data_IF_396937302495
#
_entry.id   IF_396937302495
#
_cell.length_a   1.000
_cell.length_b   1.000
_cell.length_c   1.000
_cell.angle_alpha   90.00
_cell.angle_beta   90.00
_cell.angle_gamma   90.00
#
_symmetry.space_group_name_H-M   'P 1'
#
loop_
_entity.id
_entity.type
_entity.pdbx_description
1 polymer ?
#
# COMPACT_ATOMS: atom_id res chain seq x y z
N UNK A 1 -0.13 -22.93 3.73
CA UNK A 1 -0.31 -21.89 2.87
C UNK A 1 -1.82 -22.63 1.92
N UNK A 2 -2.41 -23.86 2.04
CA UNK A 2 -3.59 -24.46 1.24
C UNK A 2 -4.49 -23.85 2.49
N UNK A 3 -4.72 -23.42 3.71
CA UNK A 3 -5.72 -22.60 4.58
C UNK A 3 -6.35 -21.08 3.93
N UNK A 4 -5.12 -20.66 3.42
CA UNK A 4 -5.54 -19.34 2.86
C UNK A 4 -5.93 -19.31 1.15
N UNK A 5 -5.38 -20.36 0.47
CA UNK A 5 -5.82 -20.83 -0.91
C UNK A 5 -6.22 -22.07 -0.91
N UNK A 6 -7.64 -22.37 -0.31
CA UNK A 6 -8.32 -23.58 -0.23
C UNK A 6 -7.89 -24.81 -1.70
N UNK A 7 -8.20 -23.93 -2.98
CA UNK A 7 -8.01 -24.75 -4.67
C UNK A 7 -6.19 -24.73 -4.89
N UNK A 8 -5.71 -24.45 -3.99
CA UNK A 8 -3.97 -24.69 -4.52
C UNK A 8 -4.32 -25.92 -4.46
N UNK A 9 -4.21 -27.34 -3.96
CA UNK A 9 -4.34 -28.47 -4.34
C UNK A 9 -5.17 -28.95 -5.50
N UNK A 10 -5.49 -27.99 -6.05
CA UNK A 10 -6.71 -28.77 -6.89
C UNK A 10 -5.98 -28.15 -8.63
N UNK A 11 -4.58 -27.58 -8.22
CA UNK A 11 -3.76 -27.33 -9.84
C UNK A 11 -3.26 -28.06 -9.92
N UNK A 12 -2.82 -28.54 -11.08
CA UNK A 12 -1.77 -29.61 -11.49
C UNK A 12 -0.24 -28.90 -11.15
N UNK A 13 0.62 -30.26 -11.23
CA UNK A 13 2.33 -29.57 -10.56
C UNK A 13 2.49 -28.42 -11.80
N UNK A 14 2.27 -29.37 -12.92
CA UNK A 14 2.88 -28.15 -13.87
C UNK A 14 2.07 -26.89 -13.74
N UNK A 15 0.95 -26.76 -13.66
CA UNK A 15 0.66 -25.31 -13.73
C UNK A 15 0.94 -24.47 -12.42
N UNK A 16 0.97 -24.89 -10.92
CA UNK A 16 1.60 -24.14 -10.00
C UNK A 16 3.28 -24.20 -10.13
N UNK A 17 4.21 -24.97 -11.25
CA UNK A 17 5.38 -24.72 -11.87
C UNK A 17 5.46 -23.50 -12.27
N UNK A 18 4.73 -23.48 -13.41
CA UNK A 18 4.19 -22.40 -14.29
C UNK A 18 3.83 -20.73 -13.61
N UNK A 19 3.23 -20.95 -12.74
CA UNK A 19 2.66 -19.65 -11.89
C UNK A 19 4.01 -19.53 -11.21
N UNK A 20 4.61 -20.62 -10.29
CA UNK A 20 6.07 -20.16 -9.71
C UNK A 20 6.94 -18.78 -10.63
N UNK A 21 6.83 -19.62 -11.80
CA UNK A 21 7.99 -19.68 -12.68
C UNK A 21 7.65 -17.92 -13.35
N UNK A 22 5.86 -17.85 -13.37
CA UNK A 22 5.92 -16.21 -14.00
C UNK A 22 6.18 -15.12 -12.73
N UNK A 23 6.08 -15.40 -11.37
CA UNK A 23 6.08 -14.78 -9.82
C UNK A 23 7.71 -14.71 -10.22
N UNK A 24 8.68 -15.36 -10.27
CA UNK A 24 10.06 -15.04 -10.61
C UNK A 24 10.05 -14.28 -11.55
N UNK A 25 9.75 -14.98 -12.78
CA UNK A 25 10.13 -13.70 -13.93
C UNK A 25 9.60 -12.47 -14.36
N UNK A 26 8.73 -12.04 -13.64
CA UNK A 26 7.46 -11.40 -13.69
C UNK A 26 8.28 -9.82 -12.23
N UNK A 27 8.46 -10.02 -11.68
CA UNK A 27 9.12 -9.75 -10.07
C UNK A 27 10.57 -9.38 -10.22
N UNK A 28 11.09 -10.22 -10.57
CA UNK A 28 12.92 -10.49 -10.73
C UNK A 28 13.05 -10.65 -9.05
N UNK A 29 12.47 -11.30 -8.75
CA UNK A 29 13.26 -11.72 -6.95
C UNK A 29 13.81 -12.73 -7.03
N UNK A 30 14.84 -13.07 -6.11
CA UNK A 30 15.31 -14.27 -5.44
C UNK A 30 14.61 -15.29 -5.21
N UNK A 31 14.42 -16.34 -5.96
CA UNK A 31 13.93 -17.47 -5.37
C UNK A 31 13.21 -17.71 -4.09
N UNK A 32 14.15 -17.52 -2.90
CA UNK A 32 13.85 -17.23 -1.65
C UNK A 32 12.75 -16.45 -1.12
N UNK A 33 13.13 -15.32 -2.11
CA UNK A 33 11.78 -13.60 -1.86
C UNK A 33 10.17 -14.06 -2.55
N UNK A 34 10.81 -14.82 -3.80
CA UNK A 34 9.32 -15.12 -4.51
C UNK A 34 8.70 -16.68 -3.73
N UNK A 35 9.43 -17.44 -2.93
CA UNK A 35 8.95 -18.05 -2.05
C UNK A 35 8.22 -17.61 -0.60
N UNK A 36 8.76 -16.65 -0.42
CA UNK A 36 8.23 -16.13 1.06
C UNK A 36 7.18 -15.03 0.57
N UNK A 37 7.07 -14.79 -0.46
CA UNK A 37 5.96 -13.43 -1.39
C UNK A 37 4.79 -14.86 -1.18
N UNK A 38 4.96 -15.69 -2.25
CA UNK A 38 3.30 -17.02 -2.20
C UNK A 38 3.19 -17.58 -0.65
N UNK A 39 4.02 -17.84 0.22
CA UNK A 39 3.79 -18.46 1.23
C UNK A 39 3.03 -17.07 2.14
N UNK A 40 3.30 -15.81 2.23
CA UNK A 40 2.75 -14.80 2.90
C UNK A 40 1.01 -14.12 1.94
N UNK A 41 1.02 -14.81 0.64
CA UNK A 41 -0.32 -14.33 -0.44
C UNK A 41 -0.83 -15.98 -1.24
N UNK A 42 -0.81 -16.97 -0.71
CA UNK A 42 -1.28 -17.73 -1.58
C UNK A 42 -2.29 -17.80 -2.49
N UNK A 43 -3.07 -16.80 -2.36
CA UNK A 43 -4.03 -17.17 -3.22
C UNK A 43 -3.29 -16.26 -4.75
N UNK A 44 -1.98 -15.44 -4.73
CA UNK A 44 -1.63 -15.35 -5.59
C UNK A 44 -1.70 -16.44 -6.46
N UNK A 45 -1.06 -17.60 -6.30
CA UNK A 45 -0.98 -19.03 -7.08
C UNK A 45 -2.15 -19.54 -7.69
N UNK A 46 -2.99 -18.93 -7.14
CA UNK A 46 -4.64 -19.64 -7.50
C UNK A 46 -5.52 -18.43 -8.67
N UNK A 47 -5.20 -17.54 -8.14
CA UNK A 47 -5.95 -16.13 -9.00
C UNK A 47 -5.85 -16.09 -10.37
N UNK A 48 -6.09 -15.01 -10.81
CA UNK A 48 -5.89 -14.84 -12.66
C UNK A 48 -4.42 -13.77 -11.95
N UNK A 49 -4.00 -14.20 -13.08
CA UNK A 49 -2.20 -13.34 -12.91
C UNK A 49 -2.44 -12.27 -14.32
N UNK A 50 -3.41 -12.06 -14.51
CA UNK A 50 -3.51 -10.51 -15.49
C UNK A 50 -3.52 -9.64 -14.36
N UNK A 51 -4.20 -9.27 -13.14
CA UNK A 51 -3.99 -7.97 -12.39
C UNK A 51 -2.41 -7.79 -12.07
N UNK A 52 -1.86 -8.88 -12.06
CA UNK A 52 -0.45 -8.70 -11.49
C UNK A 52 0.04 -8.06 -12.69
N UNK A 53 0.18 -8.41 -13.93
CA UNK A 53 0.82 -8.04 -15.03
C UNK A 53 0.39 -6.40 -15.09
N UNK A 54 -0.95 -6.37 -15.19
CA UNK A 54 -1.45 -4.80 -15.61
C UNK A 54 -0.92 -3.83 -14.46
N UNK A 55 -0.45 -4.24 -12.99
CA UNK A 55 -0.29 -2.97 -11.91
C UNK A 55 0.61 -3.57 -11.77
N UNK A 56 1.68 -3.96 -12.02
CA UNK A 56 3.32 -3.88 -12.45
C UNK A 56 3.75 -2.51 -13.57
N UNK A 57 2.87 -2.75 -14.40
CA UNK A 57 2.49 -1.71 -15.43
C UNK A 57 2.23 -0.38 -14.96
N UNK A 58 1.28 -0.34 -14.10
CA UNK A 58 0.39 0.83 -13.63
C UNK A 58 2.18 1.34 -12.62
N UNK A 59 2.30 0.55 -11.83
CA UNK A 59 2.77 0.86 -10.83
C UNK A 59 4.16 1.59 -11.69
N UNK A 60 5.07 1.03 -12.78
CA UNK A 60 6.17 1.35 -13.85
C UNK A 60 5.66 2.77 -13.94
N UNK A 61 4.51 3.05 -15.46
CA UNK A 61 4.30 3.45 -16.52
C UNK A 61 3.39 5.12 -16.02
N UNK A 62 2.43 4.28 -14.83
CA UNK A 62 1.79 5.67 -14.93
C UNK A 62 1.97 6.03 -13.55
N UNK A 63 2.40 6.06 -12.43
CA UNK A 63 2.71 6.27 -11.15
C UNK A 63 4.33 6.21 -10.99
N UNK A 64 4.77 5.79 -11.52
CA UNK A 64 6.36 6.28 -11.99
C UNK A 64 7.50 5.65 -11.19
N UNK A 65 7.27 4.68 -10.32
CA UNK A 65 8.00 3.81 -9.56
C UNK A 65 9.21 3.30 -10.64
N UNK A 66 9.92 2.81 -9.93
CA UNK A 66 11.42 1.87 -10.12
C UNK A 66 10.88 0.50 -9.95
N UNK A 67 11.66 -0.16 -10.74
CA UNK A 67 11.57 -1.27 -10.86
C UNK A 67 12.17 -1.92 -9.32
N UNK A 68 12.85 -1.69 -8.70
CA UNK A 68 13.28 -1.72 -7.60
C UNK A 68 12.72 -1.66 -6.26
N UNK A 69 12.14 -0.17 -6.66
CA UNK A 69 10.88 0.29 -5.20
C UNK A 69 9.83 -0.66 -5.79
N UNK A 70 9.00 -1.22 -6.43
CA UNK A 70 7.87 -2.03 -6.45
C UNK A 70 8.22 -2.72 -6.20
N UNK A 71 9.51 -3.54 -6.18
CA UNK A 71 10.02 -5.02 -5.64
C UNK A 71 9.68 -5.09 -4.32
N UNK A 72 10.54 -3.52 -4.08
CA UNK A 72 10.45 -3.33 -2.22
C UNK A 72 8.95 -2.99 -1.76
N UNK A 73 8.17 -2.31 -2.08
CA UNK A 73 6.83 -2.42 -1.81
C UNK A 73 5.81 -3.89 -2.51
N UNK A 74 5.87 -4.44 -2.77
CA UNK A 74 4.83 -5.89 -3.01
C UNK A 74 5.95 -6.56 -2.55
N UNK A 75 7.11 -7.00 -1.96
CA UNK A 75 7.63 -7.94 -1.05
C UNK A 75 7.18 -7.53 0.56
N UNK A 76 6.71 -6.52 1.07
CA UNK A 76 5.81 -6.03 2.67
C UNK A 76 4.83 -5.85 2.17
N UNK A 77 3.80 -5.51 1.39
CA UNK A 77 2.12 -5.89 0.79
C UNK A 77 2.18 -6.57 -0.34
N UNK A 78 1.92 -8.16 -0.50
CA UNK A 78 1.70 -8.94 -1.75
C UNK A 78 0.48 -8.47 -2.10
N UNK A 79 -0.39 -7.94 -1.66
CA UNK A 79 -2.27 -7.48 -1.95
C UNK A 79 -1.35 -6.17 -3.03
N UNK A 80 -0.85 -5.63 -3.14
CA UNK A 80 -0.55 -4.62 -4.52
C UNK A 80 -0.69 -5.57 -5.76
N UNK A 81 -0.15 -6.41 -5.53
CA UNK A 81 0.14 -6.59 -6.91
C UNK A 81 -1.22 -7.54 -7.38
N UNK A 82 -2.43 -7.37 -7.12
CA UNK A 82 -3.99 -7.52 -7.25
C UNK A 82 -4.95 -6.71 -6.48
N UNK A 83 -4.47 -5.34 -6.02
CA UNK A 83 -5.06 -4.28 -5.96
C UNK A 83 -5.78 -3.87 -7.42
N UNK A 84 -7.05 -3.27 -6.63
CA UNK A 84 -7.55 -2.50 -8.46
C UNK A 84 -6.88 -1.18 -8.28
N UNK A 85 -6.92 -1.11 -9.30
CA UNK A 85 -6.38 -0.13 -10.22
C UNK A 85 -6.78 0.80 -9.81
N UNK A 86 -7.80 1.64 -9.68
CA UNK A 86 -8.46 3.02 -10.04
C UNK A 86 -8.14 3.13 -8.49
N UNK A 87 -7.96 2.19 -7.19
CA UNK A 87 -8.21 2.22 -5.79
C UNK A 87 -6.67 3.20 -5.94
N UNK A 88 -5.45 1.88 -6.30
CA UNK A 88 -4.04 2.27 -6.44
C UNK A 88 -4.13 4.02 -7.42
N UNK A 89 -4.68 4.49 -8.08
CA UNK A 89 -4.21 5.72 -8.63
C UNK A 89 -4.39 6.27 -7.87
N UNK A 90 -6.07 6.46 -7.33
CA UNK A 90 -6.80 7.42 -6.64
C UNK A 90 -5.60 7.53 -4.93
N UNK A 91 -5.09 6.41 -4.83
CA UNK A 91 -4.49 6.65 -3.49
C UNK A 91 -2.81 7.45 -4.14
N UNK A 92 -2.53 7.07 -4.64
CA UNK A 92 -0.91 7.76 -5.35
C UNK A 92 -1.22 8.87 -5.13
N UNK A 93 -1.99 9.50 -6.34
CA UNK A 93 -2.20 10.73 -6.88
C UNK A 93 -2.50 11.75 -5.50
N UNK A 94 -3.63 11.25 -4.47
CA UNK A 94 -3.61 11.76 -3.21
C UNK A 94 -2.76 12.03 -2.32
N UNK A 95 -1.47 11.13 -2.37
CA UNK A 95 -0.61 10.93 -1.21
C UNK A 95 0.67 11.67 -1.90
N UNK A 96 0.67 11.79 -3.35
CA UNK A 96 1.78 12.29 -4.01
C UNK A 96 1.70 13.73 -4.50
N UNK A 97 0.28 13.88 -5.08
CA UNK A 97 -0.08 15.35 -5.81
C UNK A 97 -0.54 16.28 -4.27
N UNK A 98 -1.50 15.56 -3.56
CA UNK A 98 -1.91 16.66 -3.04
C UNK A 98 -1.25 16.65 -1.90
N UNK A 99 -0.43 15.86 -0.87
CA UNK A 99 0.37 15.80 0.32
C UNK A 99 1.53 15.74 -0.13
N UNK A 100 2.16 16.21 -1.27
CA UNK A 100 3.54 16.84 -1.84
C UNK A 100 4.14 15.43 -1.46
N UNK A 101 4.19 14.44 -1.02
CA UNK A 101 4.61 13.27 -0.79
C UNK A 101 5.68 12.82 -1.77
N UNK A 102 6.82 12.98 -1.80
CA UNK A 102 8.02 12.13 -3.07
C UNK A 102 7.74 10.52 -2.89
N UNK A 103 8.64 9.85 -3.95
CA UNK A 103 8.00 8.67 -4.12
C UNK A 103 8.91 7.53 -3.16
N UNK A 104 9.96 8.33 -2.97
CA UNK A 104 11.20 7.55 -2.01
C UNK A 104 10.77 7.24 -0.27
N UNK A 105 9.35 8.36 -0.40
CA UNK A 105 8.85 7.90 1.43
C UNK A 105 7.56 6.94 1.14
N UNK A 106 7.47 7.24 0.16
CA UNK A 106 5.71 6.26 -0.01
C UNK A 106 6.39 4.94 -0.19
N UNK A 107 7.54 4.71 -1.20
CA UNK A 107 8.35 3.22 -1.01
C UNK A 107 8.61 2.68 0.18
N UNK A 108 9.16 3.69 1.52
CA UNK A 108 9.04 3.42 2.54
C UNK A 108 8.25 2.78 3.88
N UNK A 109 7.06 3.36 3.26
CA UNK A 109 5.68 2.97 3.65
C UNK A 109 4.42 2.70 2.84
N UNK A 110 4.43 1.63 1.72
CA UNK A 110 3.63 0.89 1.08
C UNK A 110 2.23 0.73 1.89
N UNK A 111 2.15 0.30 3.33
CA UNK A 111 0.75 0.26 3.62
C UNK A 111 -0.10 1.06 3.68
N UNK A 112 0.47 3.04 3.19
CA UNK A 112 -0.72 3.55 2.86
C UNK A 112 -1.65 2.92 1.73
N UNK A 113 -1.00 1.86 0.37
CA UNK A 113 -2.36 1.61 -0.32
C UNK A 113 -2.98 0.11 -0.04
N UNK A 114 -2.73 -0.15 1.64
CA UNK A 114 -3.76 -1.42 1.64
C UNK A 114 -4.25 -0.15 2.79
N UNK A 115 -4.78 0.95 2.86
CA UNK A 115 -5.28 1.72 3.82
C UNK A 115 -6.86 2.23 3.07
N UNK A 116 -7.89 2.61 3.42
CA UNK A 116 -9.16 3.31 2.38
C UNK A 116 -8.57 4.72 2.03
N UNK A 117 -8.65 4.87 1.62
CA UNK A 117 -8.49 6.78 0.51
C UNK A 117 -9.68 7.61 1.68
N UNK A 118 -10.51 7.41 2.08
CA UNK A 118 -10.85 8.65 2.67
C UNK A 118 -10.46 8.68 3.97
N UNK A 119 -10.21 7.40 4.57
CA UNK A 119 -9.10 7.35 6.22
C UNK A 119 -7.75 8.54 6.03
N UNK A 120 -7.30 8.19 4.64
CA UNK A 120 -6.49 9.08 4.20
C UNK A 120 -6.38 10.70 4.32
N UNK A 121 -7.10 11.20 3.67
CA UNK A 121 -8.25 12.28 3.34
C UNK A 121 -8.60 13.03 4.43
N UNK A 122 -9.79 12.47 5.21
CA UNK A 122 -9.91 12.95 6.33
C UNK A 122 -8.62 13.38 7.38
N UNK A 123 -8.00 12.15 7.55
CA UNK A 123 -6.68 12.74 8.91
C UNK A 123 -5.64 13.56 7.49
N UNK A 124 -5.22 13.92 6.80
CA UNK A 124 -4.85 14.87 6.05
C UNK A 124 -5.19 16.40 6.32
N UNK A 125 -6.70 16.46 5.60
CA UNK A 125 -7.47 17.65 5.90
C UNK A 125 -7.26 17.98 7.48
N UNK A 126 -7.71 17.06 8.00
CA UNK A 126 -7.70 17.49 9.63
C UNK A 126 -6.34 18.17 9.64
N UNK A 127 -4.81 17.61 9.56
CA UNK A 127 -3.93 17.96 10.05
C UNK A 127 -3.72 19.14 9.15
N UNK A 128 -3.88 19.37 8.44
CA UNK A 128 -4.30 20.89 7.39
C UNK A 128 -4.93 21.87 7.91
N UNK A 129 -5.95 21.56 8.37
CA UNK A 129 -6.79 22.94 9.29
C UNK A 129 -6.13 23.06 10.15
N UNK A 130 -5.26 22.24 10.41
CA UNK A 130 -4.32 22.13 12.36
C UNK A 130 -3.38 22.96 12.15
N UNK A 131 -3.11 23.29 10.78
CA UNK A 131 -1.48 23.58 10.65
C UNK A 131 -0.24 22.45 10.85
N UNK A 132 -0.94 21.30 10.96
CA UNK A 132 0.10 20.06 11.54
C UNK A 132 0.32 18.94 10.37
N UNK A 133 -0.53 19.57 9.22
CA UNK A 133 0.37 18.32 7.77
C UNK A 133 1.88 18.54 7.52
N UNK A 134 2.86 18.03 8.45
CA UNK A 134 3.80 18.00 7.98
C UNK A 134 4.61 16.45 7.76
N UNK A 135 5.00 16.16 6.77
CA UNK A 135 5.63 14.91 5.75
C UNK A 135 6.75 14.84 5.56
N UNK A 136 7.54 16.04 5.85
CA UNK A 136 9.01 15.77 5.58
C UNK A 136 9.83 15.43 6.87
N UNK A 137 10.43 14.19 6.79
CA UNK A 137 11.44 13.74 7.84
C UNK A 137 13.06 14.78 8.38
N UNK A 138 13.00 15.45 7.56
CA UNK A 138 14.24 16.17 7.83
C UNK A 138 13.43 17.77 8.48
N UNK A 139 12.16 17.80 8.86
CA UNK A 139 11.14 19.26 9.56
C UNK A 139 10.93 18.83 10.74
N UNK A 140 11.14 19.71 11.83
CA UNK A 140 10.10 19.57 13.40
C UNK A 140 8.73 19.35 12.95
N UNK A 141 8.34 18.57 13.98
CA UNK A 141 6.70 18.01 14.01
C UNK A 141 6.62 17.02 13.12
N UNK A 142 7.17 16.08 12.64
CA UNK A 142 7.34 15.15 10.93
C UNK A 142 6.59 14.16 11.71
N UNK A 143 5.23 14.13 11.01
CA UNK A 143 4.19 12.75 10.91
C UNK A 143 4.61 11.54 9.98
N UNK A 144 4.96 10.40 10.25
CA UNK A 144 5.45 9.56 9.63
C UNK A 144 4.16 8.98 9.14
N UNK A 145 4.56 8.21 7.85
CA UNK A 145 2.82 8.14 7.11
C UNK A 145 2.92 6.48 7.77
N UNK A 146 3.64 5.55 8.44
CA UNK A 146 2.99 4.53 9.03
C UNK A 146 2.14 5.01 10.02
N UNK A 147 2.86 5.78 10.70
CA UNK A 147 1.85 6.28 12.38
C UNK A 147 0.42 7.02 11.85
N UNK A 148 0.42 7.60 10.68
CA UNK A 148 -0.32 8.59 10.03
C UNK A 148 -1.68 7.31 9.52
N UNK A 149 -1.42 6.13 9.26
CA UNK A 149 -1.93 5.28 8.39
C UNK A 149 -2.43 4.19 9.16
N UNK A 150 -1.89 4.16 10.08
CA UNK A 150 -2.14 2.49 11.00
C UNK A 150 -2.79 2.88 12.63
N UNK A 151 -2.46 4.06 13.08
CA UNK A 151 -3.25 4.34 14.26
C UNK A 151 -4.77 4.31 14.30
N UNK A 152 -5.06 4.18 15.38
CA UNK A 152 -6.58 3.88 15.44
C UNK A 152 -6.60 6.05 15.44
N UNK A 153 -8.36 6.39 15.94
CA UNK A 153 -8.65 7.81 15.86
C UNK A 153 -8.39 8.33 16.48
N UNK A 154 -8.37 7.33 17.93
CA UNK A 154 -8.65 8.52 19.54
C UNK A 154 -6.65 8.37 19.72
N UNK A 155 -6.08 7.65 18.87
CA UNK A 155 -4.38 7.37 19.29
C UNK A 155 -3.74 8.72 18.37
N UNK A 156 -4.75 8.65 16.83
CA UNK A 156 -4.06 9.86 16.10
C UNK A 156 -4.35 11.20 16.37
N UNK A 157 -5.97 11.71 17.29
CA UNK A 157 -6.00 12.40 17.27
C UNK A 157 -4.86 13.24 18.99
N UNK A 158 -4.86 12.35 19.71
CA UNK A 158 -3.93 12.51 20.95
C UNK A 158 -2.72 12.71 20.64
N UNK A 159 -2.19 11.76 19.93
CA UNK A 159 -0.59 12.09 19.65
C UNK A 159 0.10 13.01 18.18
N UNK A 160 -0.55 12.82 17.51
CA UNK A 160 -0.51 13.67 16.31
C UNK A 160 -1.10 14.91 16.03
N UNK A 161 -2.58 14.85 16.10
CA UNK A 161 -2.79 15.50 15.60
C UNK A 161 -3.01 16.78 17.06
N UNK A 162 -2.72 16.34 18.15
CA UNK A 162 -2.99 17.24 19.54
C UNK A 162 -4.33 18.05 19.71
N UNK A 163 -5.40 17.07 19.49
CA UNK A 163 -6.57 17.71 19.58
C UNK A 163 -7.49 16.22 20.17
N UNK A 164 -8.63 16.64 20.27
CA UNK A 164 -9.90 16.00 20.65
C UNK A 164 -10.56 15.37 20.08
N UNK A 165 -10.43 13.99 19.71
CA UNK A 165 -11.73 13.25 19.24
C UNK A 165 -13.02 13.93 18.82
N UNK A 166 -13.71 14.73 19.57
CA UNK A 166 -14.99 15.22 19.37
C UNK A 166 -14.83 16.09 18.38
N UNK A 167 -13.50 17.31 18.08
CA UNK A 167 -13.23 18.23 17.28
C UNK A 167 -12.70 17.46 16.01
N UNK A 168 -12.01 16.48 15.70
CA UNK A 168 -11.79 15.67 14.74
C UNK A 168 -13.39 15.45 14.25
N UNK A 169 -14.67 14.56 15.15
CA UNK A 169 -16.06 14.50 14.72
C UNK A 169 -16.41 15.42 13.76
N UNK A 170 -15.76 16.56 14.32
CA UNK A 170 -16.97 17.80 14.58
C UNK A 170 -16.72 18.30 13.09
N UNK A 171 -15.03 18.32 12.78
CA UNK A 171 -14.38 18.93 11.55
C UNK A 171 -14.52 17.76 10.55
N UNK A 172 -15.15 16.39 10.91
CA UNK A 172 -15.76 15.45 9.50
C UNK A 172 -17.03 15.85 9.24
N UNK A 173 -17.68 16.68 9.38
CA UNK A 173 -19.09 16.72 9.82
C UNK A 173 -18.98 18.19 8.30
N UNK A 174 -18.03 18.28 8.20
CA UNK A 174 -17.53 19.94 7.59
C UNK A 174 -17.60 19.57 6.30
N UNK A 175 -16.72 18.24 5.87
CA UNK A 175 -16.40 17.85 4.47
C UNK A 175 -17.59 17.56 3.75
#
# INVERSE_FOLDING_TARGET
MVKNAPFLLSFSVERLDNRLGFFQKELELSVKKTRDLVVRLPRLLTGSLEPVKENMKVYRLELGFKHNEIQHMVTKIPKMLTANKRKLTETFDYVHNVMNIPHHIIVKFPQVFNTRVFKIKERHLFLAYLGKAQYDPAKPNYVSLDKFVSFPDEVFCKEIAKASVNDFEKFLKTL
#
